data_IF_410939231472
#
_entry.id   IF_410939231472
#
_cell.length_a   1.000
_cell.length_b   1.000
_cell.length_c   1.000
_cell.angle_alpha   90.00
_cell.angle_beta   90.00
_cell.angle_gamma   90.00
#
_symmetry.space_group_name_H-M   'P 1'
#
loop_
_entity.id
_entity.type
_entity.pdbx_description
1 polymer ?
#
# COMPACT_ATOMS: atom_id res chain seq x y z
N UNK A 1 129.44 -101.75 -65.74
CA UNK A 1 128.71 -101.14 -66.30
C UNK A 1 127.92 -101.97 -66.82
N UNK A 2 126.83 -102.72 -66.21
CA UNK A 2 126.24 -103.75 -66.88
C UNK A 2 124.73 -103.75 -67.23
N UNK A 3 124.34 -103.71 -68.76
CA UNK A 3 123.18 -103.95 -69.02
C UNK A 3 122.18 -103.92 -68.26
N UNK A 4 122.39 -104.45 -67.55
CA UNK A 4 121.00 -105.19 -66.37
C UNK A 4 120.95 -104.02 -65.15
N UNK A 5 121.65 -103.37 -64.76
CA UNK A 5 121.56 -101.95 -63.89
C UNK A 5 120.94 -100.76 -64.54
N UNK A 6 121.28 -100.55 -66.31
CA UNK A 6 120.50 -99.25 -66.62
C UNK A 6 118.80 -100.08 -66.60
N UNK A 7 118.90 -101.11 -67.00
CA UNK A 7 116.85 -102.30 -67.21
C UNK A 7 116.64 -101.66 -65.72
N UNK A 8 117.27 -102.05 -64.57
CA UNK A 8 116.53 -102.36 -63.65
C UNK A 8 116.21 -100.52 -62.83
N UNK A 9 117.16 -99.42 -63.48
CA UNK A 9 116.76 -98.27 -62.99
C UNK A 9 115.35 -97.67 -64.07
N UNK A 10 115.72 -97.91 -65.61
CA UNK A 10 114.67 -97.42 -66.40
C UNK A 10 113.12 -97.93 -65.73
N UNK A 11 113.38 -99.46 -65.20
CA UNK A 11 111.95 -99.89 -64.73
C UNK A 11 111.61 -99.08 -63.18
N UNK A 12 112.68 -98.96 -62.52
CA UNK A 12 112.44 -98.45 -61.01
C UNK A 12 111.45 -96.89 -61.62
N UNK A 13 112.24 -96.09 -62.50
CA UNK A 13 111.60 -94.40 -62.98
C UNK A 13 110.56 -94.64 -63.28
N UNK A 14 109.79 -95.87 -64.50
CA UNK A 14 108.82 -96.02 -64.66
C UNK A 14 108.23 -96.53 -64.09
N UNK A 15 108.05 -97.28 -62.66
CA UNK A 15 107.65 -97.25 -61.60
C UNK A 15 107.02 -95.98 -60.96
N UNK A 16 108.28 -95.44 -60.59
CA UNK A 16 108.23 -93.92 -60.01
C UNK A 16 106.93 -92.26 -60.83
N UNK A 17 107.64 -92.91 -62.18
CA UNK A 17 106.34 -91.94 -63.05
C UNK A 17 104.90 -92.46 -62.93
N UNK A 18 104.60 -93.37 -62.65
CA UNK A 18 103.33 -94.15 -62.49
C UNK A 18 102.94 -93.99 -61.24
N UNK A 19 103.63 -94.44 -59.95
CA UNK A 19 102.94 -93.76 -58.45
C UNK A 19 103.06 -92.54 -58.47
N UNK A 20 103.45 -91.39 -59.44
CA UNK A 20 103.68 -90.09 -59.56
C UNK A 20 101.82 -89.45 -59.96
N UNK A 21 101.92 -90.44 -61.08
CA UNK A 21 100.72 -89.88 -61.90
C UNK A 21 99.10 -90.48 -60.97
N UNK A 22 99.20 -91.07 -60.40
CA UNK A 22 98.10 -91.71 -59.54
C UNK A 22 97.73 -90.86 -58.68
N UNK A 23 98.93 -90.44 -57.99
CA UNK A 23 98.59 -89.41 -56.52
C UNK A 23 98.23 -88.19 -57.49
N UNK A 24 98.64 -87.48 -58.27
CA UNK A 24 98.08 -86.50 -58.89
C UNK A 24 96.88 -86.79 -59.55
N UNK A 25 96.37 -87.79 -59.91
CA UNK A 25 94.68 -88.25 -60.09
C UNK A 25 94.13 -88.16 -58.77
N UNK A 26 94.64 -88.60 -57.92
CA UNK A 26 93.51 -88.62 -56.35
C UNK A 26 93.62 -86.99 -55.82
N UNK A 27 94.78 -86.70 -56.06
CA UNK A 27 94.62 -85.06 -55.57
C UNK A 27 94.09 -83.73 -56.26
N UNK A 28 93.79 -84.02 -57.41
CA UNK A 28 92.70 -83.33 -58.38
C UNK A 28 91.26 -84.04 -58.80
N UNK A 29 90.96 -85.51 -58.00
CA UNK A 29 89.71 -85.53 -57.60
C UNK A 29 88.79 -85.44 -56.27
N UNK A 30 89.87 -85.10 -55.17
CA UNK A 30 89.69 -84.53 -54.01
C UNK A 30 89.47 -82.86 -53.92
N UNK A 31 90.39 -82.22 -54.83
CA UNK A 31 89.96 -80.63 -55.50
C UNK A 31 89.04 -80.47 -55.73
N UNK A 32 88.36 -81.27 -56.84
CA UNK A 32 86.58 -81.15 -57.31
C UNK A 32 85.85 -81.64 -56.76
N UNK A 33 86.35 -82.30 -55.43
CA UNK A 33 84.59 -82.17 -54.53
C UNK A 33 85.01 -81.10 -53.55
N UNK A 34 86.17 -80.85 -53.31
CA UNK A 34 85.95 -79.80 -52.29
C UNK A 34 85.18 -78.59 -52.97
N UNK A 35 85.51 -77.80 -54.53
CA UNK A 35 84.78 -77.02 -55.14
C UNK A 35 83.12 -76.87 -54.93
N UNK A 36 82.66 -78.52 -55.29
CA UNK A 36 81.68 -78.89 -54.79
C UNK A 36 80.65 -78.50 -53.95
N UNK A 37 81.26 -78.88 -52.76
CA UNK A 37 80.83 -78.61 -51.73
C UNK A 37 80.47 -77.07 -50.89
N UNK A 38 81.42 -76.36 -51.49
CA UNK A 38 81.94 -75.02 -51.11
C UNK A 38 80.61 -74.14 -52.02
N UNK A 39 80.13 -74.23 -52.89
CA UNK A 39 79.02 -74.06 -53.66
C UNK A 39 77.68 -73.96 -52.96
N UNK A 40 77.23 -73.97 -52.34
CA UNK A 40 75.67 -73.71 -51.53
C UNK A 40 75.43 -72.03 -51.44
N UNK A 41 74.85 -71.73 -52.70
CA UNK A 41 74.10 -70.24 -52.83
C UNK A 41 72.64 -70.22 -52.12
N UNK A 42 72.69 -69.34 -50.94
CA UNK A 42 71.63 -69.14 -49.99
C UNK A 42 70.57 -68.18 -51.15
N UNK A 43 70.08 -68.15 -51.47
CA UNK A 43 68.61 -67.17 -52.25
C UNK A 43 67.78 -66.90 -51.80
N UNK A 44 68.10 -65.62 -50.68
CA UNK A 44 66.80 -65.12 -49.90
C UNK A 44 65.37 -64.79 -50.85
N UNK A 45 64.76 -64.97 -50.95
CA UNK A 45 63.79 -64.32 -51.79
C UNK A 45 62.60 -63.28 -50.99
N UNK A 46 63.48 -62.05 -51.04
CA UNK A 46 63.14 -61.10 -50.92
C UNK A 46 61.99 -60.14 -51.29
N UNK A 47 61.17 -60.60 -52.17
CA UNK A 47 60.16 -60.09 -53.23
C UNK A 47 58.32 -60.09 -52.58
N UNK A 48 59.03 -59.41 -51.26
CA UNK A 48 57.71 -58.54 -50.32
C UNK A 48 57.62 -57.17 -51.33
N UNK A 49 56.77 -56.98 -52.38
CA UNK A 49 56.90 -55.76 -52.72
C UNK A 49 55.95 -55.14 -52.29
N UNK A 50 56.38 -54.31 -51.40
CA UNK A 50 55.00 -53.35 -50.29
C UNK A 50 54.63 -52.31 -51.98
N UNK A 51 53.55 -52.28 -52.12
CA UNK A 51 52.19 -51.65 -52.83
C UNK A 51 52.50 -50.10 -52.24
N UNK A 52 53.19 -49.33 -52.16
CA UNK A 52 53.62 -47.82 -51.98
C UNK A 52 52.28 -47.25 -52.80
N UNK A 53 51.81 -47.37 -53.71
CA UNK A 53 50.95 -46.87 -54.17
C UNK A 53 49.35 -47.27 -53.52
N UNK A 54 49.09 -47.72 -53.24
CA UNK A 54 48.27 -48.34 -52.26
C UNK A 54 48.07 -47.75 -50.61
N UNK A 55 49.40 -47.99 -49.88
CA UNK A 55 49.31 -46.79 -49.16
C UNK A 55 49.26 -45.44 -48.98
N UNK A 56 49.86 -45.06 -50.52
CA UNK A 56 49.83 -43.29 -50.29
C UNK A 56 48.62 -43.14 -50.81
N UNK A 57 47.84 -43.44 -51.37
CA UNK A 57 45.98 -43.46 -51.91
C UNK A 57 45.19 -43.95 -50.40
N UNK A 58 45.22 -44.71 -49.38
CA UNK A 58 45.12 -45.26 -48.41
C UNK A 58 45.33 -43.85 -47.24
N UNK A 59 46.31 -42.91 -46.98
CA UNK A 59 47.27 -41.61 -46.47
C UNK A 59 45.94 -40.88 -47.17
N UNK A 60 46.34 -40.50 -48.47
CA UNK A 60 45.52 -39.58 -48.50
C UNK A 60 43.71 -39.46 -48.38
N UNK A 61 43.25 -40.66 -48.39
CA UNK A 61 42.05 -40.95 -48.21
C UNK A 61 41.41 -40.45 -46.96
N UNK A 62 42.30 -40.58 -45.92
CA UNK A 62 42.93 -40.24 -44.49
C UNK A 62 42.45 -38.59 -43.86
N UNK A 63 43.59 -38.15 -45.09
CA UNK A 63 43.21 -36.99 -45.02
C UNK A 63 42.02 -36.37 -45.62
N UNK A 64 41.69 -36.53 -46.40
CA UNK A 64 40.98 -36.29 -47.28
C UNK A 64 39.47 -36.28 -46.25
N UNK A 65 39.54 -37.46 -45.16
CA UNK A 65 38.30 -37.35 -44.21
C UNK A 65 38.60 -36.75 -43.10
N UNK A 66 39.90 -36.23 -42.68
CA UNK A 66 40.16 -35.56 -41.59
C UNK A 66 39.90 -34.27 -42.18
N UNK A 67 40.05 -33.64 -43.12
CA UNK A 67 40.13 -32.36 -43.70
C UNK A 67 38.39 -31.88 -43.72
N UNK A 68 37.70 -33.09 -44.64
CA UNK A 68 36.02 -33.26 -44.38
C UNK A 68 35.23 -33.26 -42.96
N UNK A 69 35.78 -34.13 -41.81
CA UNK A 69 35.36 -33.70 -40.66
C UNK A 69 36.11 -32.42 -40.01
N UNK A 70 36.81 -31.99 -40.03
CA UNK A 70 37.09 -30.42 -39.79
C UNK A 70 36.67 -29.57 -40.53
N UNK A 71 36.23 -29.71 -41.53
CA UNK A 71 35.42 -28.54 -42.12
C UNK A 71 33.88 -29.07 -41.69
N UNK A 72 33.03 -30.15 -41.74
CA UNK A 72 31.75 -30.22 -41.41
C UNK A 72 32.07 -29.60 -39.32
N UNK A 73 32.87 -30.24 -39.42
CA UNK A 73 33.02 -29.43 -37.39
C UNK A 73 33.07 -27.91 -37.43
N UNK A 74 33.56 -27.43 -38.25
CA UNK A 74 34.10 -25.87 -38.31
C UNK A 74 32.39 -25.19 -39.04
N UNK A 75 32.00 -25.99 -39.60
CA UNK A 75 30.40 -25.45 -40.04
C UNK A 75 29.22 -25.53 -39.24
N UNK A 76 29.21 -26.66 -38.38
CA UNK A 76 28.36 -26.74 -37.16
C UNK A 76 28.43 -25.97 -36.46
N UNK A 77 29.77 -25.30 -36.03
CA UNK A 77 30.14 -24.76 -34.91
C UNK A 77 29.63 -23.32 -34.98
N UNK A 78 30.02 -23.08 -36.31
CA UNK A 78 29.56 -21.50 -37.02
C UNK A 78 27.81 -21.67 -36.58
N UNK A 79 27.70 -22.51 -37.07
CA UNK A 79 26.10 -23.08 -37.71
C UNK A 79 25.35 -22.81 -35.73
N UNK A 80 25.96 -22.93 -34.89
CA UNK A 80 25.54 -23.37 -33.54
C UNK A 80 25.70 -21.61 -33.17
N UNK A 81 26.83 -21.38 -33.26
CA UNK A 81 26.96 -19.94 -32.71
C UNK A 81 26.14 -18.71 -33.40
N UNK A 82 25.82 -18.49 -34.73
CA UNK A 82 25.04 -18.22 -35.35
C UNK A 82 23.51 -18.09 -34.79
N UNK A 83 23.04 -19.70 -34.98
CA UNK A 83 21.41 -20.05 -34.11
C UNK A 83 22.04 -19.21 -32.12
N UNK A 84 22.51 -19.56 -31.85
CA UNK A 84 22.66 -18.86 -30.59
C UNK A 84 23.17 -17.24 -30.39
N UNK A 85 23.46 -16.76 -31.48
CA UNK A 85 23.71 -15.25 -31.51
C UNK A 85 21.79 -15.00 -32.06
N UNK A 86 21.26 -15.44 -33.07
CA UNK A 86 20.09 -15.30 -33.24
C UNK A 86 19.03 -15.34 -32.08
N UNK A 87 19.18 -16.36 -32.31
CA UNK A 87 17.89 -16.79 -30.36
C UNK A 87 17.98 -15.83 -29.33
N UNK A 88 19.41 -15.78 -29.10
CA UNK A 88 19.45 -14.10 -28.06
C UNK A 88 19.27 -12.30 -28.54
N UNK A 89 19.51 -12.70 -29.91
CA UNK A 89 18.73 -10.98 -30.29
C UNK A 89 17.34 -10.90 -30.28
N UNK A 90 16.97 -12.09 -30.64
CA UNK A 90 15.16 -12.71 -30.37
C UNK A 90 14.68 -12.26 -29.26
N UNK A 91 15.49 -12.98 -28.29
CA UNK A 91 14.89 -12.94 -26.86
C UNK A 91 14.95 -11.14 -26.26
N UNK A 92 16.30 -10.53 -26.52
CA UNK A 92 16.59 -9.29 -26.07
C UNK A 92 15.38 -8.52 -27.02
N UNK A 93 15.03 -8.59 -28.09
CA UNK A 93 14.08 -8.25 -29.30
C UNK A 93 12.57 -8.02 -27.95
N UNK A 94 12.21 -9.33 -27.43
CA UNK A 94 11.05 -9.49 -26.65
C UNK A 94 11.25 -9.44 -25.30
N UNK A 95 12.23 -9.28 -24.88
CA UNK A 95 12.10 -8.43 -23.78
C UNK A 95 11.95 -7.20 -23.38
N UNK A 96 12.66 -6.57 -24.80
CA UNK A 96 12.63 -4.69 -25.41
C UNK A 96 11.28 -4.55 -25.33
N UNK A 97 10.33 -5.63 -26.22
CA UNK A 97 9.08 -5.51 -26.61
C UNK A 97 7.88 -5.37 -25.27
N UNK A 98 8.48 -6.27 -24.06
CA UNK A 98 7.42 -6.85 -23.49
C UNK A 98 7.40 -5.00 -21.99
N UNK A 99 9.09 -5.14 -21.87
CA UNK A 99 9.13 -4.16 -21.09
C UNK A 99 8.44 -2.71 -21.79
N UNK A 100 8.65 -2.16 -23.52
CA UNK A 100 7.88 -1.42 -23.55
C UNK A 100 6.31 -1.66 -23.47
N UNK A 101 5.53 -2.63 -23.26
CA UNK A 101 4.64 -2.80 -23.06
C UNK A 101 3.75 -2.64 -21.96
N UNK A 102 5.04 -2.92 -20.57
CA UNK A 102 4.53 -2.76 -19.20
C UNK A 102 4.71 -1.71 -19.01
N UNK A 103 5.42 -0.27 -19.60
CA UNK A 103 5.73 1.12 -19.59
C UNK A 103 4.94 1.50 -20.14
N UNK A 104 3.91 1.22 -21.20
CA UNK A 104 2.62 1.43 -21.94
C UNK A 104 1.54 1.27 -20.58
N UNK A 105 1.51 0.68 -20.10
CA UNK A 105 0.50 -0.03 -19.16
C UNK A 105 0.56 0.57 -17.74
N UNK A 106 1.58 1.09 -17.44
CA UNK A 106 2.19 1.76 -16.60
C UNK A 106 1.81 3.08 -16.58
N UNK A 107 2.74 3.53 -17.54
CA UNK A 107 1.63 5.01 -18.00
C UNK A 107 0.30 5.20 -18.29
N UNK A 108 -0.67 4.17 -18.62
CA UNK A 108 -2.24 4.58 -18.68
C UNK A 108 -2.58 4.31 -16.94
N UNK A 109 -1.76 3.03 -16.05
CA UNK A 109 -2.47 3.25 -14.82
C UNK A 109 -2.33 4.59 -13.87
N UNK A 110 -1.16 5.27 -14.49
CA UNK A 110 -0.34 6.64 -13.82
C UNK A 110 -1.47 7.63 -14.28
N UNK A 111 -2.25 7.74 -15.87
CA UNK A 111 -3.12 8.52 -16.47
C UNK A 111 -4.64 8.57 -15.71
N UNK A 112 -5.06 6.84 -15.29
CA UNK A 112 -5.82 6.52 -14.08
C UNK A 112 -5.94 7.14 -13.09
N UNK A 113 -4.80 7.18 -12.41
CA UNK A 113 -4.78 7.09 -11.08
C UNK A 113 -4.78 8.92 -10.60
N UNK A 114 -4.18 9.93 -11.92
CA UNK A 114 -4.29 11.10 -11.93
C UNK A 114 -5.41 11.90 -11.94
N UNK A 115 -6.14 11.19 -12.79
CA UNK A 115 -7.90 11.03 -12.91
C UNK A 115 -8.54 11.06 -12.00
N UNK A 116 -8.61 10.31 -11.39
CA UNK A 116 -8.94 9.62 -9.98
C UNK A 116 -9.18 10.24 -8.80
N UNK A 117 -7.44 10.87 -8.82
CA UNK A 117 -7.32 11.81 -7.94
C UNK A 117 -7.99 13.37 -8.13
N UNK A 118 -7.73 13.91 -9.25
CA UNK A 118 -8.12 15.13 -9.77
C UNK A 118 -9.87 15.32 -9.65
N UNK A 119 -10.35 13.99 -9.78
CA UNK A 119 -11.80 13.56 -9.37
C UNK A 119 -12.22 13.91 -7.64
N UNK A 120 -11.44 13.58 -7.18
CA UNK A 120 -11.45 13.47 -5.72
C UNK A 120 -11.53 14.71 -5.23
N UNK A 121 -10.23 15.14 -5.53
CA UNK A 121 -9.99 16.57 -5.52
C UNK A 121 -11.25 17.72 -5.78
N UNK A 122 -11.67 17.17 -6.82
CA UNK A 122 -13.19 18.64 -7.17
C UNK A 122 -14.25 18.11 -6.02
N UNK A 123 -14.49 16.98 -5.93
CA UNK A 123 -15.14 16.34 -4.87
C UNK A 123 -15.45 16.77 -3.56
N UNK A 124 -13.96 16.59 -2.85
CA UNK A 124 -13.74 17.62 -1.84
C UNK A 124 -13.88 19.06 -2.07
N UNK A 125 -13.48 19.52 -2.66
CA UNK A 125 -13.46 21.17 -2.81
C UNK A 125 -15.12 21.26 -3.11
N UNK A 126 -15.84 20.60 -3.96
CA UNK A 126 -16.94 20.83 -3.94
C UNK A 126 -17.72 20.67 -2.40
N UNK A 127 -17.39 19.89 -1.60
CA UNK A 127 -17.99 19.59 -0.42
C UNK A 127 -17.86 20.57 0.58
N UNK A 128 -16.35 20.90 0.47
CA UNK A 128 -16.06 22.32 1.75
C UNK A 128 -16.63 23.35 0.79
N UNK A 129 -16.67 23.73 -0.40
CA UNK A 129 -18.20 24.78 -0.48
C UNK A 129 -19.21 24.60 -0.29
N UNK A 130 -19.98 23.47 0.02
CA UNK A 130 -21.35 23.46 0.28
C UNK A 130 -20.94 23.50 1.96
N UNK A 131 -20.00 22.68 2.37
CA UNK A 131 -19.32 23.25 4.43
C UNK A 131 -19.78 24.61 4.19
N UNK A 132 -19.09 25.30 3.64
CA UNK A 132 -18.69 26.84 4.27
C UNK A 132 -20.28 27.83 3.89
N UNK A 133 -20.64 27.19 2.83
CA UNK A 133 -22.05 27.55 2.08
C UNK A 133 -23.49 27.25 3.60
N UNK A 134 -23.01 26.31 3.90
CA UNK A 134 -23.88 25.86 4.96
C UNK A 134 -23.93 26.17 6.29
N UNK A 135 -22.82 26.37 6.74
CA UNK A 135 -22.10 27.30 7.79
C UNK A 135 -22.54 28.79 7.76
N UNK A 136 -22.57 29.74 6.91
CA UNK A 136 -22.57 30.38 6.20
C UNK A 136 -24.18 31.01 6.34
N UNK A 137 -24.91 29.79 5.86
CA UNK A 137 -26.78 30.02 6.35
C UNK A 137 -27.11 29.92 7.39
N UNK A 138 -26.26 28.91 8.24
CA UNK A 138 -26.29 28.52 9.53
C UNK A 138 -26.06 29.97 10.51
N UNK A 139 -25.02 30.45 10.46
CA UNK A 139 -24.70 31.86 11.06
C UNK A 139 -25.87 33.05 10.71
N UNK A 140 -26.07 33.16 9.66
CA UNK A 140 -27.07 34.16 9.30
C UNK A 140 -28.40 33.78 10.07
N UNK A 141 -29.03 32.35 9.92
CA UNK A 141 -30.18 32.00 10.49
C UNK A 141 -30.12 32.24 12.43
N UNK A 142 -28.64 32.07 12.85
CA UNK A 142 -28.80 32.00 14.19
C UNK A 142 -28.50 33.69 14.46
N UNK A 143 -27.90 34.81 13.78
CA UNK A 143 -28.08 36.04 13.91
C UNK A 143 -29.12 36.35 13.67
N UNK A 144 -30.16 36.46 12.94
CA UNK A 144 -31.52 36.76 12.72
C UNK A 144 -32.59 36.23 13.80
N UNK A 145 -32.42 34.85 14.52
CA UNK A 145 -32.82 34.40 15.93
C UNK A 145 -32.92 35.11 16.50
N UNK A 146 -31.51 35.03 17.19
CA UNK A 146 -30.99 36.20 17.78
C UNK A 146 -31.40 37.77 18.01
N UNK A 147 -31.82 38.30 16.55
CA UNK A 147 -31.99 39.45 16.86
C UNK A 147 -33.58 39.74 17.30
N UNK A 148 -34.19 38.73 16.49
CA UNK A 148 -35.83 38.63 16.42
C UNK A 148 -35.90 38.56 17.86
N UNK A 149 -34.86 37.59 19.12
CA UNK A 149 -35.54 37.62 20.24
C UNK A 149 -34.93 38.49 21.17
N UNK A 150 -34.11 39.48 20.63
CA UNK A 150 -34.11 41.01 21.28
C UNK A 150 -34.43 41.71 21.29
N UNK A 151 -35.68 42.16 19.94
CA UNK A 151 -36.45 42.81 19.32
C UNK A 151 -37.96 42.24 20.25
N UNK A 152 -38.14 41.21 20.89
CA UNK A 152 -39.07 40.48 21.23
C UNK A 152 -38.94 40.96 23.18
N UNK A 153 -37.07 41.03 23.41
CA UNK A 153 -37.14 41.33 24.67
C UNK A 153 -37.23 42.64 24.66
N UNK A 154 -36.95 43.34 24.23
CA UNK A 154 -37.56 44.92 24.00
C UNK A 154 -38.43 45.46 24.14
N UNK A 155 -39.62 44.84 23.43
CA UNK A 155 -40.92 44.84 23.41
C UNK A 155 -41.79 44.34 24.45
N UNK A 156 -40.90 43.47 25.19
CA UNK A 156 -41.68 42.70 26.71
C UNK A 156 -41.42 44.19 27.57
N UNK A 157 -40.18 44.38 27.19
CA UNK A 157 -39.58 45.21 28.59
C UNK A 157 -40.72 47.08 28.38
N UNK A 158 -40.72 47.37 27.07
CA UNK A 158 -41.62 48.41 27.28
C UNK A 158 -43.58 48.33 27.31
N UNK A 159 -43.75 46.95 27.39
CA UNK A 159 -45.10 46.28 27.57
C UNK A 159 -45.35 46.24 29.19
N UNK A 160 -43.80 46.04 29.85
CA UNK A 160 -44.16 46.31 31.19
C UNK A 160 -43.91 47.48 31.80
N UNK A 161 -43.36 48.48 30.88
CA UNK A 161 -42.94 49.52 31.42
C UNK A 161 -44.77 50.73 31.35
N UNK A 162 -45.31 50.06 30.37
CA UNK A 162 -46.35 50.56 30.11
C UNK A 162 -47.64 50.29 31.27
N UNK A 163 -47.39 48.80 31.67
CA UNK A 163 -48.18 48.57 32.47
C UNK A 163 -47.70 49.01 33.97
N UNK A 164 -46.50 49.31 34.25
CA UNK A 164 -46.42 49.97 35.57
C UNK A 164 -46.37 51.26 35.34
N UNK A 165 -46.87 51.67 34.35
CA UNK A 165 -47.52 53.20 34.39
C UNK A 165 -48.91 53.39 34.11
N UNK A 166 -49.67 52.17 33.71
CA UNK A 166 -51.17 52.43 33.92
C UNK A 166 -51.38 52.10 35.20
N UNK A 167 -50.72 51.18 36.31
CA UNK A 167 -51.27 51.28 37.45
C UNK A 167 -50.58 52.17 38.27
N UNK A 168 -49.99 52.99 38.21
CA UNK A 168 -50.03 54.12 38.73
C UNK A 168 -51.00 55.38 38.66
N UNK A 169 -50.93 55.76 37.13
CA UNK A 169 -52.08 55.94 36.71
C UNK A 169 -53.76 55.91 37.85
N UNK A 170 -53.92 54.44 37.59
CA UNK A 170 -55.03 53.99 37.99
C UNK A 170 -55.21 54.26 39.50
N UNK A 171 -53.72 54.04 40.00
CA UNK A 171 -53.66 54.42 41.67
C UNK A 171 -53.95 56.15 42.00
N UNK A 172 -53.53 57.17 41.34
CA UNK A 172 -53.57 58.64 41.33
C UNK A 172 -55.41 58.43 40.80
N UNK A 173 -55.70 57.96 40.03
CA UNK A 173 -57.18 58.30 40.02
C UNK A 173 -58.36 57.32 40.81
N UNK A 174 -57.84 56.52 41.29
CA UNK A 174 -58.31 55.88 43.20
C UNK A 174 -57.89 57.09 43.87
N UNK A 175 -57.16 57.59 43.98
CA UNK A 175 -56.94 58.79 45.15
C UNK A 175 -58.08 59.79 45.13
N UNK A 176 -58.38 59.82 43.83
CA UNK A 176 -59.05 61.30 43.44
C UNK A 176 -60.70 60.85 43.68
N UNK A 177 -60.80 59.42 43.52
CA UNK A 177 -62.25 58.97 43.67
C UNK A 177 -62.65 58.73 45.03
N UNK A 178 -61.51 58.87 45.96
CA UNK A 178 -61.52 58.81 47.13
C UNK A 178 -62.16 59.66 47.73
N UNK A 179 -60.92 60.96 47.05
CA UNK A 179 -61.04 62.47 47.88
C UNK A 179 -62.74 62.73 47.41
N UNK A 180 -63.31 62.66 46.16
CA UNK A 180 -64.88 62.90 45.85
C UNK A 180 -65.90 62.15 46.98
N UNK A 181 -65.48 60.65 46.91
CA UNK A 181 -66.34 59.89 47.92
C UNK A 181 -66.49 60.95 49.25
N UNK A 182 -65.60 61.07 49.90
CA UNK A 182 -65.22 62.02 51.43
C UNK A 182 -66.21 63.46 51.00
N UNK A 183 -65.47 64.05 49.27
CA UNK A 183 -66.54 65.66 49.60
C UNK A 183 -68.18 65.24 49.72
N UNK A 184 -68.48 64.20 48.85
CA UNK A 184 -69.95 63.70 49.24
C UNK A 184 -70.61 63.27 50.28
N UNK A 185 -69.84 62.84 50.94
CA UNK A 185 -69.97 62.23 52.33
C UNK A 185 -69.97 63.31 53.12
N UNK A 186 -69.15 64.88 53.11
CA UNK A 186 -69.35 65.83 53.55
C UNK A 186 -70.45 66.80 53.18
N UNK A 187 -70.37 66.77 52.05
CA UNK A 187 -72.04 67.37 51.27
C UNK A 187 -73.28 66.81 51.84
N UNK A 188 -73.47 65.76 52.06
CA UNK A 188 -74.75 64.80 52.83
C UNK A 188 -75.15 65.46 54.11
N UNK A 189 -73.55 65.44 54.88
CA UNK A 189 -73.81 65.41 56.46
C UNK A 189 -74.23 66.94 56.30
N UNK A 190 -73.55 67.76 55.69
CA UNK A 190 -74.28 69.62 55.70
C UNK A 190 -75.36 69.45 55.69
N UNK A 191 -76.29 68.98 54.19
CA UNK A 191 -77.06 68.85 53.98
C UNK A 191 -78.44 68.43 54.80
N UNK A 192 -77.98 67.04 55.56
CA UNK A 192 -78.71 66.67 56.50
C UNK A 192 -78.83 67.26 58.03
N UNK A 193 -77.88 68.16 58.29
CA UNK A 193 -77.84 69.09 58.93
C UNK A 193 -78.59 70.29 58.60
N UNK A 194 -78.30 70.47 57.85
CA UNK A 194 -79.58 71.85 57.47
C UNK A 194 -80.98 71.35 57.74
N UNK A 195 -80.90 70.60 57.20
CA UNK A 195 -82.66 69.34 57.00
C UNK A 195 -82.80 69.39 58.39
N UNK A 196 -82.04 68.78 59.44
CA UNK A 196 -82.20 69.18 61.33
C UNK A 196 -82.29 70.15 61.51
N UNK A 197 -81.44 71.24 61.10
CA UNK A 197 -82.06 72.56 61.70
C UNK A 197 -83.30 73.44 61.09
N UNK A 198 -83.75 73.09 59.81
CA UNK A 198 -84.97 73.44 59.93
C UNK A 198 -86.36 72.67 59.84
N UNK A 199 -86.06 71.56 60.20
CA UNK A 199 -87.44 70.48 61.00
C UNK A 199 -87.22 70.75 62.12
N UNK A 200 -86.24 71.64 62.89
CA UNK A 200 -86.13 71.67 64.73
C UNK A 200 -85.82 72.74 64.79
N UNK A 201 -86.76 73.83 64.27
CA UNK A 201 -87.11 75.24 64.54
C UNK A 201 -86.70 75.81 65.58
N UNK A 202 -85.45 76.81 65.49
CA UNK A 202 -84.61 77.75 66.39
C UNK A 202 -84.28 77.36 67.92
N UNK A 203 -83.73 76.75 68.50
CA UNK A 203 -83.14 76.67 69.76
C UNK A 203 -81.23 76.64 69.83
N UNK A 204 -80.58 77.84 70.31
CA UNK A 204 -79.63 77.36 70.18
C UNK A 204 -79.37 78.09 72.20
N UNK A 205 -78.09 78.14 72.55
CA UNK A 205 -77.13 77.11 72.80
C UNK A 205 -76.96 76.49 74.16
N UNK A 206 -76.16 75.44 73.91
CA UNK A 206 -75.57 74.70 75.33
C UNK A 206 -74.40 73.94 75.17
N UNK A 207 -73.22 74.26 75.65
CA UNK A 207 -71.71 73.32 75.64
C UNK A 207 -72.54 71.92 76.16
N UNK A 208 -71.42 71.10 75.68
CA UNK A 208 -71.10 69.89 76.54
C UNK A 208 -69.75 68.92 75.82
N UNK A 209 -68.39 68.98 76.50
CA UNK A 209 -67.24 68.01 76.38
C UNK A 209 -67.77 66.99 77.55
N UNK A 210 -67.45 65.68 76.24
CA UNK A 210 -66.91 64.74 77.00
C UNK A 210 -66.21 64.43 76.82
N UNK A 211 -64.86 63.30 77.40
CA UNK A 211 -63.55 62.41 76.89
C UNK A 211 -64.33 61.24 76.78
N UNK A 212 -63.49 60.38 76.07
CA UNK A 212 -63.07 58.77 75.87
C UNK A 212 -63.98 57.53 75.62
N UNK A 213 -63.62 56.73 74.86
CA UNK A 213 -63.72 55.35 75.09
C UNK A 213 -63.22 54.67 74.06
N UNK A 214 -61.99 54.04 73.91
CA UNK A 214 -61.40 52.94 73.20
C UNK A 214 -62.06 51.84 73.09
N UNK A 215 -62.24 51.40 71.96
CA UNK A 215 -63.55 50.25 71.90
C UNK A 215 -62.27 49.72 71.09
N UNK A 216 -61.40 48.48 71.67
CA UNK A 216 -61.18 47.37 71.00
C UNK A 216 -62.00 46.31 70.45
N UNK A 217 -62.12 46.72 69.38
CA UNK A 217 -63.40 45.59 68.20
C UNK A 217 -62.52 44.62 67.88
N UNK A 218 -62.74 43.12 68.79
CA UNK A 218 -62.12 41.92 68.05
C UNK A 218 -63.14 41.85 66.79
N UNK A 219 -62.53 41.34 65.49
CA UNK A 219 -63.60 41.10 64.45
C UNK A 219 -62.63 39.63 64.16
N UNK A 220 -63.04 38.68 65.20
CA UNK A 220 -63.30 37.29 64.41
C UNK A 220 -63.66 36.77 63.17
N UNK A 221 -62.78 36.56 61.95
CA UNK A 221 -63.67 35.81 60.77
C UNK A 221 -62.86 34.73 60.57
N UNK A 222 -62.90 33.63 60.84
CA UNK A 222 -62.53 32.48 60.08
C UNK A 222 -63.35 31.90 59.02
N UNK A 223 -62.84 31.92 58.12
CA UNK A 223 -63.58 31.23 56.91
C UNK A 223 -62.74 29.93 56.45
N UNK A 224 -63.09 29.08 56.46
CA UNK A 224 -62.44 27.86 55.53
C UNK A 224 -62.96 27.27 54.82
N UNK A 225 -62.34 26.60 53.74
CA UNK A 225 -62.85 26.16 51.97
C UNK A 225 -62.04 26.22 51.00
N UNK A 226 -62.09 26.12 50.18
CA UNK A 226 -61.31 24.43 49.91
C UNK A 226 -62.61 24.03 48.19
N UNK A 227 -61.30 23.95 47.79
CA UNK A 227 -61.62 23.32 46.05
C UNK A 227 -60.23 22.88 46.07
N UNK A 228 -60.18 21.36 45.51
CA UNK A 228 -60.52 20.69 44.98
C UNK A 228 -60.60 20.48 43.73
N UNK A 229 -60.15 19.29 42.66
CA UNK A 229 -60.00 19.66 41.21
C UNK A 229 -58.87 19.76 40.63
N UNK A 230 -57.64 18.58 40.60
CA UNK A 230 -58.33 17.62 39.53
C UNK A 230 -57.36 17.55 38.24
N UNK A 231 -56.96 16.63 38.19
CA UNK A 231 -56.56 15.74 36.52
C UNK A 231 -55.01 17.28 36.18
N UNK A 232 -54.14 16.41 35.19
CA UNK A 232 -54.08 14.94 35.38
C UNK A 232 -53.49 14.58 34.18
N UNK A 233 -52.08 15.11 33.56
CA UNK A 233 -51.70 14.38 32.68
C UNK A 233 -50.33 14.43 32.50
N UNK A 234 -49.37 13.36 32.77
CA UNK A 234 -49.17 12.29 31.97
C UNK A 234 -47.67 13.00 30.96
N UNK A 235 -46.75 12.90 31.26
CA UNK A 235 -44.98 12.72 30.88
C UNK A 235 -44.11 12.56 32.22
N UNK A 236 -43.59 11.57 31.63
CA UNK A 236 -42.36 10.62 32.42
C UNK A 236 -41.43 11.72 31.19
N UNK A 237 -40.52 12.82 32.02
CA UNK A 237 -39.12 13.20 31.34
C UNK A 237 -38.08 12.59 32.30
N UNK A 238 -37.49 11.25 32.33
CA UNK A 238 -36.08 11.26 33.21
C UNK A 238 -35.29 11.87 32.61
N UNK A 239 -34.57 12.62 33.51
CA UNK A 239 -33.59 13.56 33.11
C UNK A 239 -32.21 12.49 33.23
N UNK A 240 -32.29 12.64 31.43
CA UNK A 240 -31.44 12.05 30.85
C UNK A 240 -30.05 13.63 30.43
N UNK A 241 -29.36 13.70 31.77
CA UNK A 241 -28.28 14.41 32.01
C UNK A 241 -27.56 14.22 30.87
N UNK A 242 -27.57 14.36 29.12
CA UNK A 242 -26.40 14.12 28.15
C UNK A 242 -25.43 15.31 28.07
N UNK A 243 -24.91 15.25 28.91
CA UNK A 243 -23.53 16.06 28.87
C UNK A 243 -22.88 15.44 27.79
N UNK A 244 -23.15 16.05 26.46
CA UNK A 244 -22.19 15.51 25.83
C UNK A 244 -20.59 16.94 25.66
N UNK A 245 -19.93 16.44 26.53
CA UNK A 245 -18.72 16.79 26.68
C UNK A 245 -18.36 15.99 25.31
N UNK A 246 -17.90 17.24 24.39
CA UNK A 246 -17.02 17.33 23.53
C UNK A 246 -15.40 17.23 24.76
N UNK A 247 -15.32 15.83 24.31
CA UNK A 247 -13.69 15.02 25.38
C UNK A 247 -13.29 14.86 23.99
N UNK A 248 -12.03 15.82 23.79
CA UNK A 248 -11.52 15.24 22.52
C UNK A 248 -10.63 13.90 22.94
N UNK A 249 -11.07 13.33 22.73
CA UNK A 249 -10.02 11.71 22.55
C UNK A 249 -9.50 11.74 21.38
N UNK A 250 -7.57 12.68 21.63
CA UNK A 250 -7.16 12.31 20.50
C UNK A 250 -6.98 10.38 20.77
N UNK A 251 -7.46 9.74 19.57
CA UNK A 251 -7.22 8.56 19.03
C UNK A 251 -5.70 8.63 18.69
N UNK A 252 -4.11 8.15 19.34
CA UNK A 252 -3.46 7.84 19.39
C UNK A 252 -3.67 6.68 18.06
N UNK A 253 -3.16 6.70 16.88
CA UNK A 253 -3.47 5.67 15.54
C UNK A 253 -1.73 5.33 16.03
N UNK A 254 -1.80 4.21 16.31
CA UNK A 254 -0.66 3.30 16.03
C UNK A 254 -0.73 3.08 14.29
N UNK A 255 0.73 3.47 13.99
CA UNK A 255 0.71 2.99 12.55
C UNK A 255 2.23 1.71 12.36
N UNK A 256 1.66 0.74 12.19
CA UNK A 256 2.51 -0.54 11.68
C UNK A 256 3.24 -0.50 10.37
N UNK A 257 4.19 -0.30 10.24
CA UNK A 257 4.98 -0.38 8.61
C UNK A 257 5.50 -1.42 8.64
N UNK A 258 5.44 -2.61 7.48
CA UNK A 258 5.68 -3.71 6.94
C UNK A 258 6.68 -3.65 6.23
N UNK A 259 8.04 -4.03 6.62
CA UNK A 259 8.84 -4.09 5.45
C UNK A 259 8.82 -5.45 5.20
N UNK A 260 8.55 -5.79 3.50
CA UNK A 260 9.02 -7.44 3.60
C UNK A 260 10.01 -7.52 2.48
N UNK A 261 11.12 -8.05 2.20
CA UNK A 261 12.10 -7.93 1.43
C UNK A 261 11.87 -9.51 0.66
N UNK A 262 12.04 -9.02 -0.14
CA UNK A 262 11.69 -10.85 -1.50
C UNK A 262 12.48 -10.55 -2.40
N UNK A 263 13.12 -12.26 -2.67
CA UNK A 263 14.53 -12.22 -3.69
C UNK A 263 13.98 -13.56 -4.11
N UNK A 264 13.86 -13.16 -5.41
CA UNK A 264 13.36 -14.50 -6.35
C UNK A 264 11.81 -15.23 -5.94
N UNK A 265 11.49 -14.25 -5.39
CA UNK A 265 9.48 -15.14 -5.35
C UNK A 265 9.80 -15.24 -3.96
N UNK A 266 10.09 -15.32 -3.06
CA UNK A 266 10.48 -15.33 -1.75
C UNK A 266 10.42 -14.48 -1.06
N UNK A 267 10.13 -14.40 0.33
CA UNK A 267 10.11 -13.56 1.43
C UNK A 267 11.28 -13.85 2.03
N UNK A 268 12.43 -12.83 2.40
CA UNK A 268 14.14 -13.00 2.83
C UNK A 268 13.56 -12.72 4.28
N UNK A 269 12.86 -11.68 4.06
CA UNK A 269 12.79 -11.13 5.66
C UNK A 269 11.75 -10.35 6.03
N UNK A 270 10.82 -10.59 7.21
CA UNK A 270 9.77 -9.24 7.59
C UNK A 270 10.02 -8.75 8.82
N UNK A 271 10.47 -7.63 8.56
CA UNK A 271 10.12 -6.40 9.87
C UNK A 271 9.27 -5.21 10.23
N UNK A 272 8.82 -5.53 11.13
CA UNK A 272 7.79 -4.53 11.74
C UNK A 272 7.90 -3.35 12.68
N UNK A 273 7.76 -2.39 12.50
CA UNK A 273 8.05 -1.16 13.45
C UNK A 273 6.59 -0.04 13.16
N UNK A 274 6.74 0.19 14.81
CA UNK A 274 5.31 0.51 15.41
C UNK A 274 5.78 1.94 15.93
N UNK A 275 5.23 3.36 14.89
CA UNK A 275 5.25 4.35 14.94
C UNK A 275 4.18 4.62 16.10
N UNK A 276 4.32 5.55 16.74
CA UNK A 276 3.20 6.05 17.68
C UNK A 276 3.20 7.85 17.89
N UNK A 277 2.47 8.45 16.87
CA UNK A 277 2.02 9.40 16.95
C UNK A 277 1.71 10.34 18.18
#
# INVERSE_FOLDING_TARGET
MNKVELEAKLESLTDEINFLRSIYEEELHELQSQIKDTSVIVEMDNSRNLDMDAIVAEVRAQYEDIANRSRAEAESWYRTKYEEMQTSATRYGDDLRSTKTEIADLTRMIQRLTSEIDSVKGQRANLEAQIAEAEERGELAVKDAKARIKELEEALQRAKQDMARQIREYQDLMNVKLALDIEIATYRKLLEGEEDRLASGIKFPLVLSFSTSNYSSNYSSGYSSGFSGGSGYGGSMAGFSSSSGYGTTQSKKNVVIKMIETKDGRVVSESSEVIED
#
